data_IF_567628690460
#
_entry.id   IF_567628690460
#
_cell.length_a   1.000
_cell.length_b   1.000
_cell.length_c   1.000
_cell.angle_alpha   90.00
_cell.angle_beta   90.00
_cell.angle_gamma   90.00
#
_symmetry.space_group_name_H-M   'P 1'
#
loop_
_entity.id
_entity.type
_entity.pdbx_description
1 polymer ?
#
# COMPACT_ATOMS: atom_id res chain seq x y z
N UNK A 1 -27.44 -19.69 -7.71
CA UNK A 1 -25.94 -19.42 -7.59
C UNK A 1 -24.87 -19.79 -8.40
N UNK A 2 -24.19 -19.47 -8.72
CA UNK A 2 -22.87 -19.24 -9.73
C UNK A 2 -22.51 -21.03 -9.50
N UNK A 3 -22.98 -21.56 -10.62
CA UNK A 3 -22.39 -23.10 -10.09
C UNK A 3 -20.69 -23.47 -9.99
N UNK A 4 -20.78 -24.07 -9.05
CA UNK A 4 -18.45 -24.26 -9.21
C UNK A 4 -17.91 -25.75 -9.98
N UNK A 5 -18.03 -25.03 -11.42
CA UNK A 5 -18.02 -26.23 -12.41
C UNK A 5 -16.61 -27.44 -12.11
N UNK A 6 -15.76 -26.37 -11.58
CA UNK A 6 -14.27 -26.97 -11.63
C UNK A 6 -13.59 -26.65 -10.11
N UNK A 7 -13.13 -27.13 -9.47
CA UNK A 7 -12.32 -26.76 -7.93
C UNK A 7 -10.96 -25.68 -8.27
N UNK A 8 -11.35 -24.44 -7.43
CA UNK A 8 -10.15 -23.99 -7.89
C UNK A 8 -8.87 -23.88 -7.67
N UNK A 9 -7.84 -23.51 -8.51
CA UNK A 9 -6.48 -24.26 -8.51
C UNK A 9 -5.77 -23.68 -7.81
N UNK A 10 -5.67 -23.87 -6.48
CA UNK A 10 -4.81 -23.49 -5.79
C UNK A 10 -3.50 -23.25 -5.31
N UNK A 11 -2.79 -24.54 -6.08
CA UNK A 11 -1.05 -24.66 -6.44
C UNK A 11 -0.98 -23.56 -7.54
N UNK A 12 -1.55 -23.27 -8.33
CA UNK A 12 -1.10 -22.84 -9.30
C UNK A 12 -1.09 -21.22 -9.04
N UNK A 13 -2.20 -20.94 -8.49
CA UNK A 13 -2.58 -19.44 -7.66
C UNK A 13 -1.18 -18.70 -6.94
N UNK A 14 -0.93 -19.94 -5.96
CA UNK A 14 0.18 -19.92 -5.05
C UNK A 14 1.75 -19.36 -5.93
N UNK A 15 1.88 -20.50 -7.16
CA UNK A 15 3.03 -20.02 -7.58
C UNK A 15 2.89 -19.07 -8.42
N UNK A 16 1.63 -18.44 -8.57
CA UNK A 16 1.40 -17.02 -9.57
C UNK A 16 1.80 -15.83 -8.49
N UNK A 17 1.39 -16.08 -7.45
CA UNK A 17 1.78 -15.07 -6.04
C UNK A 17 3.27 -14.69 -6.36
N UNK A 18 4.24 -15.97 -5.87
CA UNK A 18 5.56 -16.44 -6.02
C UNK A 18 6.55 -15.28 -6.52
N UNK A 19 5.77 -16.09 -8.34
CA UNK A 19 6.34 -15.22 -9.50
C UNK A 19 6.26 -13.83 -9.28
N UNK A 20 5.51 -13.55 -8.79
CA UNK A 20 5.04 -11.64 -8.79
C UNK A 20 5.94 -10.84 -7.59
N UNK A 21 6.28 -11.81 -6.61
CA UNK A 21 7.04 -11.29 -5.83
C UNK A 21 6.72 -10.61 -4.80
N UNK A 22 5.48 -10.11 -4.86
CA UNK A 22 4.42 -8.89 -4.50
C UNK A 22 4.55 -9.01 -2.58
N UNK A 23 4.90 -10.67 -1.95
CA UNK A 23 5.00 -10.31 -0.71
C UNK A 23 5.55 -9.92 0.30
N UNK A 24 6.93 -9.98 0.02
CA UNK A 24 7.42 -8.64 0.85
C UNK A 24 7.01 -7.06 0.88
N UNK A 25 7.05 -6.59 -0.18
CA UNK A 25 6.17 -5.22 -0.16
C UNK A 25 4.79 -5.24 0.34
N UNK A 26 4.21 -6.31 0.22
CA UNK A 26 2.72 -6.29 1.12
C UNK A 26 3.03 -6.23 2.44
N UNK A 27 4.22 -7.28 3.08
CA UNK A 27 4.65 -7.11 4.49
C UNK A 27 5.28 -6.03 4.91
N UNK A 28 5.76 -4.83 3.87
CA UNK A 28 6.43 -4.08 4.67
C UNK A 28 5.31 -3.23 4.93
N UNK A 29 4.51 -3.14 4.38
CA UNK A 29 3.24 -1.90 4.16
C UNK A 29 2.57 -2.77 5.52
N UNK A 30 2.40 -3.80 5.96
CA UNK A 30 1.79 -3.99 6.96
C UNK A 30 2.66 -3.74 8.69
N UNK A 31 4.01 -3.89 8.12
CA UNK A 31 4.51 -4.06 9.28
C UNK A 31 4.56 -2.07 9.62
N UNK A 32 4.92 -1.33 8.94
CA UNK A 32 4.39 0.05 9.11
C UNK A 32 3.50 0.54 9.79
N UNK A 33 2.29 0.03 9.11
CA UNK A 33 0.55 0.26 9.49
C UNK A 33 0.73 -0.26 11.01
N UNK A 34 1.29 -1.37 11.32
CA UNK A 34 1.32 -2.07 12.86
C UNK A 34 2.32 -1.15 13.67
N UNK A 35 3.13 -0.81 13.25
CA UNK A 35 4.42 0.09 13.71
C UNK A 35 3.23 1.78 14.28
N UNK A 36 2.72 1.91 13.20
CA UNK A 36 1.87 3.49 13.63
C UNK A 36 0.99 3.03 14.95
N UNK A 37 -0.15 2.24 14.33
CA UNK A 37 -1.14 1.92 15.17
C UNK A 37 -0.42 1.58 16.81
N UNK A 38 0.56 0.88 17.10
CA UNK A 38 1.41 0.30 18.56
C UNK A 38 1.81 1.52 18.95
N UNK A 39 2.26 2.64 18.14
CA UNK A 39 2.65 4.13 18.51
C UNK A 39 1.92 5.19 19.19
N UNK A 40 0.87 5.06 18.19
CA UNK A 40 0.02 6.44 18.04
C UNK A 40 -1.27 5.87 18.80
N UNK A 41 -1.72 6.90 19.63
CA UNK A 41 -3.13 6.53 20.83
C UNK A 41 -3.94 6.44 19.81
N UNK A 42 -5.19 5.69 20.35
CA UNK A 42 -6.08 5.03 19.94
C UNK A 42 -7.54 5.19 21.15
N UNK A 43 -7.89 6.23 21.05
CA UNK A 43 -8.73 6.91 21.46
C UNK A 43 -10.37 6.62 21.78
N UNK A 44 -10.46 5.84 20.21
CA UNK A 44 -12.20 5.11 20.17
C UNK A 44 -12.28 3.20 19.80
N UNK A 45 -11.04 2.90 20.42
CA UNK A 45 -11.02 1.77 20.99
C UNK A 45 -11.01 0.45 19.30
N UNK A 46 -10.86 1.18 18.48
CA UNK A 46 -11.19 0.31 16.94
C UNK A 46 -9.97 -0.36 16.43
N UNK A 47 -8.70 -0.52 17.85
CA UNK A 47 -7.19 -1.47 17.21
C UNK A 47 -7.15 -0.53 16.12
N UNK A 48 -6.78 0.91 15.52
CA UNK A 48 -6.39 1.91 14.52
C UNK A 48 -6.29 2.94 14.90
N UNK A 49 -4.70 3.82 15.01
CA UNK A 49 -4.37 5.01 15.60
C UNK A 49 -5.17 6.07 14.49
N UNK A 50 -5.73 6.73 15.39
CA UNK A 50 -6.42 8.08 15.04
C UNK A 50 -6.11 8.92 14.03
N UNK A 51 -4.96 8.90 13.83
CA UNK A 51 -3.63 10.09 13.21
C UNK A 51 -4.41 8.98 11.69
N UNK A 52 -4.10 8.26 11.38
CA UNK A 52 -4.48 6.96 10.38
C UNK A 52 -6.15 7.27 9.89
N UNK A 53 -6.79 7.14 10.43
CA UNK A 53 -8.57 7.25 10.35
C UNK A 53 -8.14 8.14 9.07
N UNK A 54 -9.06 7.56 7.61
CA UNK A 54 -9.38 8.61 6.62
C UNK A 54 -8.13 8.76 6.22
N UNK A 55 -7.12 7.93 6.62
CA UNK A 55 -5.92 8.38 5.56
C UNK A 55 -4.99 7.00 5.64
N UNK A 56 -3.68 7.31 4.60
CA UNK A 56 -3.10 5.99 4.02
C UNK A 56 -1.84 6.57 4.67
N UNK A 57 -0.83 5.28 5.03
CA UNK A 57 0.86 5.62 5.23
C UNK A 57 1.29 5.41 4.11
N UNK A 58 1.98 6.43 4.03
CA UNK A 58 2.88 6.56 3.02
C UNK A 58 5.10 6.03 3.10
N UNK A 59 5.25 5.65 2.12
CA UNK A 59 6.90 5.86 2.56
C UNK A 59 7.86 6.76 1.81
N UNK A 60 8.39 7.50 2.42
CA UNK A 60 9.57 8.76 1.97
C UNK A 60 10.32 7.92 0.43
N UNK A 61 10.98 6.63 0.73
CA UNK A 61 11.18 6.42 -0.53
C UNK A 61 9.85 5.00 -1.05
N UNK A 62 9.91 4.87 -2.38
CA UNK A 62 8.48 3.95 -2.43
C UNK A 62 9.56 2.96 -2.55
N UNK A 63 8.38 1.58 -2.29
CA UNK A 63 9.10 0.45 -2.24
C UNK A 63 9.25 0.00 -3.99
N UNK A 64 8.57 0.75 -4.45
CA UNK A 64 9.19 0.33 -5.87
C UNK A 64 10.35 0.72 -6.59
N UNK A 65 11.16 1.94 -5.76
CA UNK A 65 12.59 2.62 -6.05
C UNK A 65 13.01 1.74 -4.70
N UNK A 66 13.18 0.63 -4.54
CA UNK A 66 14.17 0.55 -3.38
C UNK A 66 13.79 0.94 -2.06
N UNK A 67 12.67 1.37 -1.58
CA UNK A 67 12.64 2.14 -0.35
C UNK A 67 12.28 0.76 1.17
N UNK A 68 12.25 1.18 2.05
CA UNK A 68 11.98 0.08 2.69
C UNK A 68 11.38 1.14 4.31
N UNK A 69 10.31 0.71 5.25
CA UNK A 69 9.93 1.31 5.75
C UNK A 69 11.76 1.99 7.07
N UNK A 70 12.84 1.57 7.20
CA UNK A 70 13.65 2.21 7.71
C UNK A 70 14.22 3.79 7.30
N UNK A 71 13.77 3.92 5.78
CA UNK A 71 13.58 5.35 4.94
C UNK A 71 12.85 6.23 5.80
N UNK A 72 11.67 5.51 5.94
CA UNK A 72 10.84 6.69 7.18
C UNK A 72 9.53 6.65 6.41
N UNK A 73 8.25 6.67 7.25
CA UNK A 73 6.99 6.96 6.81
C UNK A 73 6.07 7.62 7.11
N UNK A 74 5.13 8.18 6.85
CA UNK A 74 4.15 9.45 7.35
C UNK A 74 2.75 9.33 6.91
N UNK A 75 2.04 9.93 7.27
CA UNK A 75 0.21 9.82 7.00
C UNK A 75 0.21 10.70 6.11
N UNK A 76 -0.38 10.91 5.27
CA UNK A 76 -0.93 11.10 3.79
C UNK A 76 -2.36 11.27 3.64
N UNK A 77 -3.46 11.97 3.25
CA UNK A 77 -4.53 12.22 2.46
C UNK A 77 -4.44 10.83 1.61
N UNK A 78 -5.81 10.07 1.58
CA UNK A 78 -5.63 8.80 0.69
C UNK A 78 -5.91 9.41 -0.94
N UNK A 79 -6.11 11.00 -1.09
CA UNK A 79 -6.76 11.46 -1.91
C UNK A 79 -5.26 11.72 -2.85
N UNK A 80 -4.18 12.05 -2.09
CA UNK A 80 -2.95 12.66 -2.46
C UNK A 80 -2.14 11.20 -2.82
N UNK A 81 -2.25 10.50 -2.09
CA UNK A 81 -1.47 9.22 -1.99
C UNK A 81 -1.56 8.76 -3.06
N UNK A 82 -2.73 7.98 -3.15
CA UNK A 82 -3.25 7.38 -4.47
C UNK A 82 -3.39 7.93 -5.95
N UNK A 83 -3.17 9.02 -5.89
CA UNK A 83 -2.83 10.28 -7.33
C UNK A 83 -1.89 10.37 -7.74
N UNK A 84 -0.90 9.54 -7.26
CA UNK A 84 0.53 9.55 -8.12
C UNK A 84 0.76 9.03 -9.59
N UNK A 85 1.56 9.33 -10.13
CA UNK A 85 1.69 8.73 -12.15
C UNK A 85 2.07 7.39 -11.59
N UNK A 86 1.61 6.32 -12.23
CA UNK A 86 1.93 5.40 -12.51
C UNK A 86 1.83 5.29 -14.24
N UNK A 87 3.01 4.07 -14.43
CA UNK A 87 2.36 3.25 -16.03
C UNK A 87 1.63 2.56 -16.34
N UNK A 88 1.57 1.79 -17.33
CA UNK A 88 0.61 1.15 -17.54
C UNK A 88 0.93 -0.48 -17.00
N UNK A 89 2.09 -0.87 -16.48
CA UNK A 89 2.28 -2.17 -16.05
C UNK A 89 1.88 -1.91 -13.99
N UNK A 90 1.67 -0.01 -13.51
CA UNK A 90 1.17 -0.25 -12.03
C UNK A 90 2.29 0.01 -11.30
N UNK A 91 3.84 0.34 -11.85
CA UNK A 91 5.05 0.87 -11.52
C UNK A 91 4.76 2.45 -11.13
N UNK A 92 5.71 3.21 -10.38
CA UNK A 92 5.69 4.35 -9.43
C UNK A 92 6.72 5.18 -10.94
N UNK A 93 5.92 6.13 -11.42
CA UNK A 93 6.49 7.07 -12.21
C UNK A 93 7.32 7.98 -11.24
N UNK A 94 6.03 9.15 -10.86
CA UNK A 94 6.18 10.28 -10.13
C UNK A 94 5.12 10.56 -8.93
N UNK A 95 6.00 10.66 -7.97
CA UNK A 95 4.81 11.38 -6.49
C UNK A 95 4.12 12.48 -6.82
N UNK A 96 4.16 12.61 -7.85
CA UNK A 96 3.24 14.39 -8.52
C UNK A 96 2.05 13.95 -9.03
N UNK A 97 0.85 14.09 -9.08
CA UNK A 97 -0.29 13.26 -9.88
C UNK A 97 -0.25 14.39 -10.72
N UNK A 98 -0.59 14.33 -12.59
CA UNK A 98 -1.31 14.47 -13.13
C UNK A 98 -1.77 16.28 -13.24
N UNK A 99 -2.57 15.71 -12.00
CA UNK A 99 -3.58 17.03 -11.94
C UNK A 99 -2.56 18.22 -10.93
N UNK A 100 -1.91 18.08 -10.27
CA UNK A 100 -0.84 18.73 -9.38
C UNK A 100 0.15 19.40 -10.49
N UNK A 101 0.56 18.44 -11.54
CA UNK A 101 1.57 18.69 -12.72
C UNK A 101 1.13 20.31 -13.54
N UNK A 102 -0.19 20.05 -13.30
CA UNK A 102 -1.25 20.96 -14.38
C UNK A 102 -1.83 22.45 -13.75
N UNK A 103 -1.63 22.54 -12.55
CA UNK A 103 -1.42 23.71 -11.85
C UNK A 103 -0.70 24.45 -12.22
N UNK A 104 0.91 23.93 -11.91
CA UNK A 104 1.85 24.39 -12.20
C UNK A 104 2.62 24.61 -13.60
#
# INVERSE_FOLDING_TARGET
MPYVNKPRPYKKEYEQEKARGEHERRMERQRARRALDKKLPDHNGNGKADAREGKDVAHKKALDKGGSNKDGTYIATAAKNRSFKRDSKGNLVSETSKKERKKK
#
